data_IF_211746391168
#
_entry.id   IF_211746391168
#
_cell.length_a   1.000
_cell.length_b   1.000
_cell.length_c   1.000
_cell.angle_alpha   90.00
_cell.angle_beta   90.00
_cell.angle_gamma   90.00
#
_symmetry.space_group_name_H-M   'P 1'
#
loop_
_entity.id
_entity.type
_entity.pdbx_description
1 polymer ?
#
# COMPACT_ATOMS: atom_id res chain seq x y z
N UNK A 1 -27.33 -18.20 -14.95
CA UNK A 1 -25.51 -18.24 -14.89
C UNK A 1 -25.66 -17.35 -13.24
N UNK A 2 -25.45 -18.14 -12.52
CA UNK A 2 -25.24 -17.50 -11.28
C UNK A 2 -23.85 -17.01 -11.27
N UNK A 3 -23.56 -15.80 -11.39
CA UNK A 3 -22.21 -14.98 -11.26
C UNK A 3 -21.73 -14.70 -10.28
N UNK A 4 -20.67 -15.75 -9.41
CA UNK A 4 -20.15 -15.59 -8.38
C UNK A 4 -19.13 -14.97 -8.01
N UNK A 5 -19.49 -14.27 -6.68
CA UNK A 5 -18.70 -13.24 -6.24
C UNK A 5 -17.12 -13.41 -6.13
N UNK A 6 -16.81 -15.09 -5.71
CA UNK A 6 -15.78 -15.99 -5.30
C UNK A 6 -15.13 -16.27 -6.63
N UNK A 7 -14.78 -15.32 -7.59
CA UNK A 7 -13.90 -15.81 -8.68
C UNK A 7 -12.46 -16.11 -8.10
N UNK A 8 -11.81 -16.48 -8.46
CA UNK A 8 -10.41 -16.74 -8.31
C UNK A 8 -9.19 -15.36 -8.76
N UNK A 9 -9.95 -14.25 -9.64
CA UNK A 9 -9.42 -13.65 -10.01
C UNK A 9 -9.25 -12.58 -8.74
N UNK A 10 -10.72 -12.45 -7.77
CA UNK A 10 -10.79 -11.53 -7.20
C UNK A 10 -10.47 -11.91 -6.21
N UNK A 11 -9.81 -13.36 -5.61
CA UNK A 11 -10.13 -14.07 -4.48
C UNK A 11 -8.20 -13.08 -4.33
N UNK A 12 -7.07 -13.49 -5.75
CA UNK A 12 -5.91 -12.97 -6.04
C UNK A 12 -5.69 -11.78 -5.18
N UNK A 13 -6.69 -10.78 -5.85
CA UNK A 13 -6.63 -9.41 -5.74
C UNK A 13 -6.81 -9.25 -3.97
N UNK A 14 -7.86 -9.62 -3.26
CA UNK A 14 -8.22 -9.86 -1.84
C UNK A 14 -6.91 -10.23 -1.15
N UNK A 15 -6.04 -11.20 -1.79
CA UNK A 15 -4.87 -11.72 -0.79
C UNK A 15 -4.06 -10.51 -1.19
N UNK A 16 -3.75 -10.37 -2.32
CA UNK A 16 -2.62 -9.27 -2.16
C UNK A 16 -3.03 -8.12 -1.62
N UNK A 17 -4.26 -7.31 -1.85
CA UNK A 17 -4.15 -6.65 -0.67
C UNK A 17 -3.97 -6.98 0.93
N UNK A 18 -4.49 -8.18 1.56
CA UNK A 18 -4.17 -8.24 2.68
C UNK A 18 -2.81 -8.49 3.24
N UNK A 19 -1.87 -9.15 1.52
CA UNK A 19 -0.30 -9.21 1.78
C UNK A 19 0.27 -7.69 2.44
N UNK A 20 -0.16 -6.85 1.14
CA UNK A 20 0.07 -5.29 1.25
C UNK A 20 0.04 -4.86 2.34
N UNK A 21 -1.08 -5.01 3.27
CA UNK A 21 -1.32 -4.27 4.44
C UNK A 21 -0.91 -4.90 5.59
N UNK A 22 -0.43 -6.43 5.82
CA UNK A 22 0.84 -7.03 6.35
C UNK A 22 1.59 -6.17 6.27
N UNK A 23 2.32 -6.32 5.36
CA UNK A 23 4.00 -5.54 5.01
C UNK A 23 4.06 -4.83 5.63
N UNK A 24 3.29 -3.71 5.52
CA UNK A 24 3.13 -2.07 5.98
C UNK A 24 2.77 -2.18 7.10
N UNK A 25 2.05 -2.74 7.80
CA UNK A 25 1.79 -2.52 9.52
C UNK A 25 2.90 -3.35 10.27
N UNK A 26 3.76 -4.74 9.51
CA UNK A 26 4.77 -5.08 10.36
C UNK A 26 6.13 -4.40 10.54
N UNK A 27 6.08 -3.38 9.43
CA UNK A 27 7.20 -2.61 9.53
C UNK A 27 6.95 -0.84 10.40
N UNK A 28 5.86 -0.70 10.58
CA UNK A 28 5.28 0.02 11.71
C UNK A 28 6.20 0.15 12.63
N UNK A 29 6.08 -0.55 13.63
CA UNK A 29 6.88 -1.24 15.22
C UNK A 29 8.25 -0.87 14.77
N UNK A 30 8.92 -1.28 13.51
CA UNK A 30 10.38 -1.52 13.58
C UNK A 30 11.24 -0.57 13.31
N UNK A 31 10.04 0.63 12.50
CA UNK A 31 10.83 1.42 12.21
C UNK A 31 11.60 2.51 12.91
N UNK A 32 11.01 2.43 14.69
CA UNK A 32 11.33 3.68 15.68
C UNK A 32 12.25 2.43 16.06
N UNK A 33 12.64 1.17 16.06
CA UNK A 33 13.73 0.84 16.26
C UNK A 33 14.93 0.77 15.67
N UNK A 34 14.80 0.41 14.55
CA UNK A 34 15.63 0.91 13.75
C UNK A 34 16.56 2.70 13.83
N UNK A 35 15.83 3.31 13.75
CA UNK A 35 15.82 4.25 13.73
C UNK A 35 16.75 5.23 15.01
N UNK A 36 16.74 4.41 16.26
CA UNK A 36 17.08 4.39 17.79
C UNK A 36 18.30 3.80 17.73
N UNK A 37 17.68 2.39 17.17
CA UNK A 37 19.61 1.92 17.16
C UNK A 37 20.60 1.69 16.23
N UNK A 38 20.24 2.52 15.05
CA UNK A 38 21.24 2.26 13.71
C UNK A 38 21.44 4.09 13.59
N UNK A 39 20.60 4.95 13.96
CA UNK A 39 20.85 6.67 13.47
C UNK A 39 20.46 7.28 14.82
N UNK A 40 20.99 6.65 16.16
CA UNK A 40 20.83 7.41 16.86
C UNK A 40 19.58 8.86 17.11
N UNK A 41 18.22 8.52 16.48
CA UNK A 41 17.49 9.73 16.22
C UNK A 41 16.43 8.97 17.24
N UNK A 42 15.97 10.14 18.09
CA UNK A 42 15.35 9.80 19.54
C UNK A 42 13.61 9.49 19.18
N UNK A 43 13.04 8.39 19.86
CA UNK A 43 11.90 7.98 19.66
C UNK A 43 10.66 8.76 19.30
N UNK A 44 11.16 10.10 19.95
CA UNK A 44 10.09 10.83 19.76
C UNK A 44 10.27 12.22 18.24
N UNK A 45 10.79 11.74 17.51
CA UNK A 45 10.84 12.34 16.50
C UNK A 45 10.01 11.22 15.19
N UNK A 46 10.21 9.63 15.86
CA UNK A 46 9.28 8.88 14.81
C UNK A 46 8.16 9.18 14.15
N UNK A 47 6.99 9.94 15.35
CA UNK A 47 6.20 10.77 14.69
C UNK A 47 6.03 11.86 13.64
N UNK A 48 7.10 12.41 13.22
CA UNK A 48 7.20 13.12 11.95
C UNK A 48 7.30 12.31 10.74
N UNK A 49 8.32 10.85 10.75
CA UNK A 49 8.16 9.83 9.93
C UNK A 49 6.65 9.40 9.09
N UNK A 50 5.95 9.40 9.86
CA UNK A 50 4.71 8.17 9.69
C UNK A 50 3.50 9.83 9.12
N UNK A 51 3.56 10.91 10.10
CA UNK A 51 3.22 12.18 8.83
C UNK A 51 3.57 12.00 7.64
N UNK A 52 5.01 12.50 7.45
CA UNK A 52 5.19 12.63 6.11
C UNK A 52 5.11 11.36 5.07
N UNK A 53 4.76 10.20 5.35
CA UNK A 53 4.29 9.07 4.90
C UNK A 53 2.78 8.77 4.52
N UNK A 54 2.35 9.61 5.67
CA UNK A 54 0.85 10.10 5.23
C UNK A 54 0.50 10.97 4.27
N UNK A 55 1.54 12.05 4.35
CA UNK A 55 0.92 12.86 3.54
C UNK A 55 1.23 12.96 2.32
N UNK A 56 2.42 11.95 2.07
CA UNK A 56 3.30 11.55 0.67
C UNK A 56 1.92 10.71 0.09
N UNK A 57 1.24 10.01 1.23
CA UNK A 57 -0.10 9.08 0.37
C UNK A 57 -1.11 9.62 0.10
N UNK A 58 -1.50 11.27 0.58
CA UNK A 58 -2.48 11.46 0.57
C UNK A 58 -2.34 12.73 -0.30
N UNK A 59 -1.67 13.68 -0.72
CA UNK A 59 -1.10 14.27 -2.18
C UNK A 59 -1.05 13.28 -3.06
N UNK A 60 -0.11 12.21 -3.19
CA UNK A 60 -0.24 11.54 -4.28
C UNK A 60 -1.72 11.06 -4.71
N UNK A 61 -2.79 10.75 -3.96
CA UNK A 61 -4.27 10.58 -4.10
C UNK A 61 -4.83 11.02 -5.61
N UNK A 62 -4.87 12.43 -5.67
CA UNK A 62 -5.92 12.61 -7.10
C UNK A 62 -5.53 12.30 -7.82
N UNK A 63 -3.83 12.06 -8.29
CA UNK A 63 -2.39 11.69 -9.08
C UNK A 63 -2.98 10.23 -9.88
N UNK A 64 -2.88 9.63 -8.56
CA UNK A 64 -3.49 8.21 -8.83
C UNK A 64 -4.99 7.73 -9.56
N UNK A 65 -5.99 8.94 -9.58
CA UNK A 65 -7.52 8.67 -9.79
C UNK A 65 -6.90 8.87 -11.30
N UNK A 66 -6.09 9.58 -11.52
CA UNK A 66 -5.72 10.08 -12.94
C UNK A 66 -4.93 9.14 -13.30
N UNK A 67 -3.91 8.59 -12.99
CA UNK A 67 -2.93 7.40 -13.75
C UNK A 67 -3.82 6.44 -13.74
N UNK A 68 -4.82 5.62 -12.84
CA UNK A 68 -5.36 4.44 -13.22
C UNK A 68 -6.40 4.77 -13.92
N UNK A 69 -7.08 5.79 -14.62
CA UNK A 69 -7.85 6.03 -15.44
C UNK A 69 -7.18 6.22 -17.09
N UNK A 70 -6.48 6.38 -17.31
CA UNK A 70 -5.29 6.79 -18.23
C UNK A 70 -4.27 4.91 -19.02
N UNK A 71 -3.98 4.72 -17.78
CA UNK A 71 -3.29 3.48 -18.17
C UNK A 71 -4.18 2.06 -17.42
N UNK A 72 -3.54 1.19 -18.03
CA UNK A 72 -4.06 -0.34 -17.35
C UNK A 72 -3.67 -0.28 -16.19
N UNK A 73 -5.19 -0.50 -15.13
CA UNK A 73 -5.22 -0.72 -13.29
C UNK A 73 -3.87 -1.63 -13.10
N UNK A 74 -4.18 -2.77 -13.69
CA UNK A 74 -3.10 -4.08 -13.66
C UNK A 74 -1.64 -3.58 -13.63
N UNK A 75 -1.17 -2.45 -14.53
CA UNK A 75 0.54 -2.26 -14.72
C UNK A 75 0.66 -1.36 -13.59
N UNK A 76 -0.77 -0.22 -13.62
CA UNK A 76 -0.10 0.51 -12.08
C UNK A 76 -0.01 -0.47 -11.26
N UNK A 77 -1.08 -1.02 -10.67
CA UNK A 77 -0.72 -1.81 -9.47
C UNK A 77 0.31 -2.80 -9.40
N UNK A 78 1.34 -3.46 -10.26
CA UNK A 78 2.11 -4.40 -10.46
C UNK A 78 3.27 -3.32 -10.38
N UNK A 79 3.45 -2.04 -10.59
CA UNK A 79 4.62 -1.01 -10.57
C UNK A 79 4.42 -0.79 -8.94
N UNK A 80 3.36 -0.62 -8.17
CA UNK A 80 3.39 0.03 -7.28
C UNK A 80 3.92 -1.36 -6.40
N UNK A 81 3.46 -2.31 -6.26
CA UNK A 81 3.75 -3.54 -5.40
C UNK A 81 5.46 -3.68 -5.69
N UNK A 82 5.97 -3.47 -6.89
CA UNK A 82 7.52 -3.52 -7.17
C UNK A 82 8.22 -2.44 -5.95
N UNK A 83 7.71 -0.91 -6.40
CA UNK A 83 8.15 0.31 -6.00
C UNK A 83 8.31 0.00 -4.08
N UNK A 84 7.29 -0.91 -3.48
CA UNK A 84 6.68 -0.91 -2.32
C UNK A 84 8.23 -2.33 -1.84
N UNK A 85 7.84 -3.17 -2.59
CA UNK A 85 9.27 -4.49 -1.88
C UNK A 85 10.54 -3.46 -2.32
N UNK A 86 10.87 -2.69 -3.57
CA UNK A 86 11.96 -2.31 -3.59
C UNK A 86 12.47 -1.15 -2.28
N UNK A 87 11.43 -0.51 -1.96
CA UNK A 87 11.53 0.24 -0.73
C UNK A 87 11.78 -0.50 0.42
N UNK A 88 10.70 -1.33 0.57
CA UNK A 88 10.80 -1.86 1.92
C UNK A 88 12.53 -2.96 2.12
N UNK A 89 13.34 -3.03 0.83
CA UNK A 89 14.37 -3.88 0.93
C UNK A 89 15.46 -2.96 1.32
N UNK A 90 14.97 -1.29 0.82
CA UNK A 90 16.03 -0.20 1.20
C UNK A 90 16.33 0.21 2.09
N UNK A 91 15.48 -0.73 3.20
CA UNK A 91 15.36 0.33 4.63
C UNK A 91 16.85 -0.71 5.44
N UNK A 92 16.85 -2.14 4.59
CA UNK A 92 18.08 -2.82 5.12
C UNK A 92 18.97 -2.32 4.88
N UNK A 93 19.48 -1.21 3.78
CA UNK A 93 20.63 0.02 3.08
C UNK A 93 20.43 1.22 3.80
N UNK A 94 19.45 1.35 4.77
CA UNK A 94 20.10 2.81 5.26
C UNK A 94 20.76 3.10 6.48
N UNK A 95 21.86 4.39 5.75
CA UNK A 95 22.59 4.79 6.76
C UNK A 95 22.30 6.22 7.36
N UNK A 96 21.26 6.83 6.89
CA UNK A 96 21.05 8.29 7.26
C UNK A 96 19.90 8.50 7.19
N UNK A 97 19.49 9.54 8.28
CA UNK A 97 17.66 9.95 8.19
C UNK A 97 17.30 10.36 7.06
N UNK A 98 18.26 11.14 6.13
CA UNK A 98 17.63 11.46 4.62
C UNK A 98 17.08 10.12 3.65
N UNK A 99 18.23 9.20 4.36
CA UNK A 99 17.58 8.28 3.13
C UNK A 99 16.29 7.69 4.16
N UNK A 100 16.38 7.64 5.00
CA UNK A 100 15.44 6.94 5.52
C UNK A 100 13.48 7.50 5.43
N UNK A 101 13.53 8.90 5.35
CA UNK A 101 13.21 10.36 4.80
C UNK A 101 12.37 9.75 3.67
N UNK A 102 13.39 9.83 2.43
CA UNK A 102 13.17 9.49 0.87
C UNK A 102 12.68 8.40 0.59
N UNK A 103 13.07 7.17 1.47
CA UNK A 103 12.58 5.80 1.70
C UNK A 103 10.83 5.86 1.85
N UNK A 104 10.34 6.29 2.96
CA UNK A 104 9.36 6.69 3.45
C UNK A 104 8.46 7.70 2.38
N UNK A 105 8.80 8.55 2.04
CA UNK A 105 8.04 9.34 0.92
C UNK A 105 7.57 8.14 -0.10
N UNK A 106 8.67 7.43 -0.79
CA UNK A 106 8.60 6.66 -2.38
C UNK A 106 7.46 5.38 -1.55
N UNK A 107 7.62 5.11 -0.42
CA UNK A 107 6.73 3.89 0.17
C UNK A 107 5.05 4.19 0.50
N UNK A 108 4.70 5.40 0.69
CA UNK A 108 4.01 6.12 1.47
C UNK A 108 3.19 6.52 -0.06
N UNK A 109 3.75 7.33 -1.59
CA UNK A 109 3.60 7.18 -2.60
C UNK A 109 3.15 5.60 -3.44
N UNK A 110 3.86 5.07 -3.24
CA UNK A 110 3.42 3.06 -3.69
C UNK A 110 2.24 2.81 -3.21
N UNK A 111 2.39 2.43 -1.76
CA UNK A 111 1.12 2.41 -1.16
C UNK A 111 0.06 2.80 -1.29
N UNK A 112 -0.32 4.30 -1.26
CA UNK A 112 -1.12 4.81 -1.77
C UNK A 112 -1.89 4.23 -3.52
N UNK A 113 -0.67 4.32 -4.45
CA UNK A 113 -1.12 3.63 -5.54
C UNK A 113 -1.33 1.94 -5.57
N UNK A 114 -0.71 1.44 -5.12
CA UNK A 114 -1.29 -0.27 -4.82
C UNK A 114 -2.61 0.06 -4.30
N UNK A 115 -2.92 0.49 -3.15
CA UNK A 115 -4.51 0.82 -1.93
C UNK A 115 -5.42 1.16 -3.34
N UNK A 116 -5.34 2.10 -4.23
CA UNK A 116 -6.15 2.63 -5.01
C UNK A 116 -6.21 1.62 -6.13
N UNK A 117 -5.30 1.42 -6.88
CA UNK A 117 -5.02 0.58 -7.98
C UNK A 117 -6.07 -1.06 -7.56
N UNK A 118 -5.75 -1.34 -6.07
CA UNK A 118 -6.16 -2.47 -5.61
C UNK A 118 -7.68 -2.49 -5.81
N UNK A 119 -8.50 -0.99 -5.53
CA UNK A 119 -10.01 -1.17 -5.13
C UNK A 119 -10.55 -1.08 -6.45
N UNK A 120 -10.06 -0.38 -7.40
CA UNK A 120 -10.21 -0.41 -8.71
C UNK A 120 -10.49 -1.14 -9.07
N UNK A 121 -9.44 -2.44 -9.35
CA UNK A 121 -9.32 -3.94 -9.64
C UNK A 121 -10.03 -4.52 -9.44
N UNK A 122 -10.63 -4.68 -8.05
CA UNK A 122 -11.89 -5.13 -7.43
C UNK A 122 -13.04 -5.29 -7.58
N UNK A 123 -13.42 -3.89 -7.80
CA UNK A 123 -14.43 -3.22 -8.69
C UNK A 123 -14.80 -3.88 -9.88
N UNK A 124 -13.65 -4.05 -10.98
CA UNK A 124 -13.65 -4.27 -12.34
C UNK A 124 -13.58 -5.66 -12.58
N UNK A 125 -12.85 -6.49 -11.76
CA UNK A 125 -13.25 -8.12 -11.65
C UNK A 125 -14.76 -8.63 -10.99
N UNK A 126 -15.53 -7.67 -10.40
CA UNK A 126 -16.88 -8.14 -9.53
C UNK A 126 -18.17 -7.30 -10.55
N UNK A 127 -19.18 -8.52 -10.67
CA UNK A 127 -20.37 -8.36 -11.21
C UNK A 127 -21.04 -7.04 -10.22
N UNK A 128 -21.89 -6.13 -11.83
CA UNK A 128 -22.17 -4.94 -10.93
C UNK A 128 -22.93 -5.28 -9.92
N UNK A 129 -24.03 -6.53 -10.41
CA UNK A 129 -24.89 -6.72 -8.87
C UNK A 129 -24.30 -7.07 -7.27
N UNK A 130 -23.10 -7.52 -7.45
CA UNK A 130 -21.86 -7.80 -6.25
C UNK A 130 -20.94 -6.87 -5.74
N UNK A 131 -20.83 -5.62 -6.96
CA UNK A 131 -20.07 -4.66 -6.19
C UNK A 131 -20.05 -4.31 -4.94
N UNK A 132 -20.95 -3.64 -4.36
CA UNK A 132 -21.00 -3.33 -2.99
C UNK A 132 -20.60 -4.54 -2.05
N UNK A 133 -20.86 -6.08 -1.95
CA UNK A 133 -19.98 -6.90 -1.34
C UNK A 133 -19.03 -7.52 -1.64
N UNK A 134 -18.86 -7.09 -2.83
CA UNK A 134 -16.96 -7.46 -3.38
C UNK A 134 -16.07 -6.30 -2.87
N UNK A 135 -16.80 -4.83 -2.91
CA UNK A 135 -16.14 -4.20 -1.72
C UNK A 135 -15.89 -3.90 -0.19
N UNK A 136 -16.63 -4.76 0.31
CA UNK A 136 -17.17 -4.69 1.73
C UNK A 136 -15.58 -5.75 1.86
N UNK A 137 -16.06 -7.17 0.49
CA UNK A 137 -14.58 -8.11 1.53
C UNK A 137 -13.75 -7.58 1.00
N UNK A 138 -13.16 -6.93 0.03
CA UNK A 138 -12.06 -6.19 -0.21
C UNK A 138 -11.11 -5.40 0.60
N UNK A 139 -12.16 -4.59 1.45
CA UNK A 139 -11.99 -3.59 2.43
C UNK A 139 -11.50 -4.43 3.75
N UNK A 140 -12.74 -6.14 4.46
CA UNK A 140 -12.08 -6.72 4.96
C UNK A 140 -10.60 -7.26 5.29
N UNK A 141 -10.50 -7.64 4.41
CA UNK A 141 -9.13 -7.84 3.84
C UNK A 141 -8.25 -6.75 4.25
N UNK A 142 -7.88 -6.10 3.79
CA UNK A 142 -6.76 -4.86 4.34
C UNK A 142 -7.02 -4.69 5.85
N UNK A 143 -8.26 -4.79 6.42
CA UNK A 143 -8.50 -4.78 8.23
C UNK A 143 -7.84 -5.74 9.04
N UNK A 144 -8.08 -7.16 8.09
CA UNK A 144 -7.10 -8.40 8.79
C UNK A 144 -5.64 -8.20 8.58
N UNK A 145 -5.56 -7.17 7.60
CA UNK A 145 -3.97 -7.02 7.53
C UNK A 145 -2.89 -5.79 8.60
N UNK A 146 -4.26 -5.37 9.16
CA UNK A 146 -4.13 -4.02 9.72
C UNK A 146 -3.73 -4.57 11.93
#
# INVERSE_FOLDING_TARGET
MATKLWTLHFMRICLANLLLFISLYLLYPVLPVVMASRLGVPVSQTGGIYILFTLAMFVIGPFHAYLVDVYKRKYICMLSFGIMVAATAGYTLVQSATHLLLLCLVQGISFGMAATAGITLAIDVTNSTFRSAGNVVFSWAARLGM
#
